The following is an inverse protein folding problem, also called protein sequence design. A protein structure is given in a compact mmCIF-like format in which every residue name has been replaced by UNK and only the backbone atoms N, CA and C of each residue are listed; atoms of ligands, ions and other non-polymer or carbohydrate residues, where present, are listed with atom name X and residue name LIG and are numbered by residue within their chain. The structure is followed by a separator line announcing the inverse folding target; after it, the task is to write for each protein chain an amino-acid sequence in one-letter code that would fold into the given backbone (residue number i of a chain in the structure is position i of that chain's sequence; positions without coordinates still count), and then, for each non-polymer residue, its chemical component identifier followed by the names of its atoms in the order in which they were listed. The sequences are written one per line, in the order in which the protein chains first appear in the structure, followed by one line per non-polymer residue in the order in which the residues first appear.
data_IF_195369483652
#
_entry.id   IF_195369483652
#
_cell.length_a   1.000
_cell.length_b   1.000
_cell.length_c   1.000
_cell.angle_alpha   90.00
_cell.angle_beta   90.00
_cell.angle_gamma   90.00
#
_symmetry.space_group_name_H-M   'P 1'
#
loop_
_entity.id
_entity.type
_entity.pdbx_description
1 polymer ?
#
# COMPACT_ATOMS: atom_id res chain seq x y z
N UNK A 1 -14.28 0.27 -16.24
CA UNK A 1 -14.01 0.92 -15.24
C UNK A 1 -12.81 1.14 -14.33
N UNK A 2 -12.24 1.98 -14.18
CA UNK A 2 -10.69 2.09 -14.04
C UNK A 2 -10.71 1.84 -12.69
N UNK A 3 -10.23 0.31 -12.12
CA UNK A 3 -9.83 0.08 -11.14
C UNK A 3 -7.77 0.03 -11.39
N UNK A 4 -7.92 1.03 -11.62
CA UNK A 4 -5.97 1.37 -11.48
C UNK A 4 -5.25 1.16 -10.32
N UNK A 5 -5.74 2.22 -9.57
CA UNK A 5 -5.09 2.92 -8.41
C UNK A 5 -4.38 2.04 -7.59
N UNK A 6 -5.35 0.59 -7.08
CA UNK A 6 -5.36 -0.45 -6.56
C UNK A 6 -4.26 -1.58 -7.67
N UNK A 7 -4.66 -1.81 -8.66
CA UNK A 7 -4.02 -2.63 -9.20
C UNK A 7 -2.43 -1.43 -9.55
N UNK A 8 -2.17 -0.72 -10.22
CA UNK A 8 -0.73 -0.01 -9.86
C UNK A 8 0.01 -0.23 -8.44
N UNK A 9 -0.73 -0.75 -7.28
CA UNK A 9 -0.33 -0.70 -6.22
C UNK A 9 -0.06 -1.93 -6.23
N UNK A 10 -0.26 -3.24 -6.65
CA UNK A 10 -0.76 -4.43 -6.39
C UNK A 10 0.87 -4.68 -6.86
N UNK A 11 0.46 -4.55 -8.50
CA UNK A 11 2.04 -4.53 -9.21
C UNK A 11 3.30 -3.77 -8.87
N UNK A 12 3.27 -2.87 -8.66
CA UNK A 12 4.27 -2.15 -7.79
C UNK A 12 5.03 -2.98 -6.81
N UNK A 13 4.35 -4.11 -5.76
CA UNK A 13 4.77 -4.60 -4.84
C UNK A 13 5.35 -6.07 -5.36
N UNK A 14 5.01 -6.47 -6.55
CA UNK A 14 5.53 -7.57 -7.41
C UNK A 14 6.55 -6.69 -8.01
N UNK A 15 7.33 -5.92 -7.89
CA UNK A 15 8.32 -5.44 -8.92
C UNK A 15 9.81 -6.05 -7.89
N UNK A 16 11.04 -7.37 -8.45
CA UNK A 16 11.27 -7.20 -8.11
C UNK A 16 12.27 -5.88 -7.27
N UNK A 17 12.50 -5.80 -6.13
CA UNK A 17 13.42 -4.90 -5.82
C UNK A 17 15.14 -4.97 -5.15
N UNK A 18 15.33 -4.39 -5.62
CA UNK A 18 16.90 -3.81 -5.42
C UNK A 18 17.19 -2.05 -4.97
N UNK A 19 15.69 -2.16 -4.50
CA UNK A 19 15.84 -1.04 -3.56
C UNK A 19 15.98 -0.86 -2.39
N UNK A 20 16.67 0.28 -1.79
CA UNK A 20 17.29 0.40 -0.87
C UNK A 20 15.78 1.21 0.17
N UNK A 21 15.74 0.69 1.45
CA UNK A 21 14.40 1.18 2.29
C UNK A 21 13.80 2.14 2.34
N UNK A 22 14.62 2.73 2.33
CA UNK A 22 14.27 4.57 2.50
C UNK A 22 13.47 4.96 1.22
N UNK A 23 13.83 4.42 -0.16
CA UNK A 23 13.21 4.51 -1.62
C UNK A 23 12.27 4.00 -1.68
N UNK A 24 11.98 2.66 -1.10
CA UNK A 24 10.61 1.34 -0.62
C UNK A 24 9.73 2.67 0.19
N UNK A 25 10.04 2.93 1.41
CA UNK A 25 8.90 4.21 2.41
C UNK A 25 8.89 4.82 1.38
N UNK A 26 9.49 5.86 0.85
CA UNK A 26 8.88 6.80 0.08
C UNK A 26 8.21 6.91 -1.31
N UNK A 27 8.29 5.59 -2.18
CA UNK A 27 7.45 5.05 -3.02
C UNK A 27 6.18 4.49 -2.95
N UNK A 28 6.31 3.78 -1.37
CA UNK A 28 5.20 3.01 -0.64
C UNK A 28 4.04 3.77 -0.55
N UNK A 29 4.68 5.34 0.44
CA UNK A 29 3.54 6.09 0.80
C UNK A 29 2.67 6.89 -0.59
N UNK A 30 3.45 7.40 -1.59
CA UNK A 30 3.51 7.45 -2.61
C UNK A 30 2.26 6.39 -3.27
N UNK A 31 2.18 5.34 -3.54
CA UNK A 31 1.07 4.96 -3.68
C UNK A 31 0.11 4.71 -2.56
N UNK A 32 -0.20 4.80 -1.32
CA UNK A 32 -0.63 4.47 -0.83
C UNK A 32 -1.59 5.71 -0.61
N UNK A 33 -1.05 7.20 -0.61
CA UNK A 33 -1.43 8.44 -0.88
C UNK A 33 -2.66 8.21 -1.89
N UNK A 34 -2.18 7.81 -2.94
CA UNK A 34 -2.87 7.91 -4.10
C UNK A 34 -4.20 6.93 -4.15
N UNK A 35 -4.22 6.24 -3.64
CA UNK A 35 -4.80 4.98 -3.24
C UNK A 35 -6.18 5.93 -2.03
N UNK A 36 -5.67 6.71 -1.25
CA UNK A 36 -6.90 7.85 -0.59
C UNK A 36 -7.26 8.54 -1.10
N UNK A 37 -6.38 9.21 -1.84
CA UNK A 37 -7.03 10.52 -2.90
C UNK A 37 -7.79 9.84 -4.04
N UNK A 38 -8.09 8.55 -4.26
CA UNK A 38 -8.88 7.82 -5.04
C UNK A 38 -10.65 7.79 -4.42
N UNK A 39 -11.05 8.89 -3.87
CA UNK A 39 -12.35 9.36 -2.80
C UNK A 39 -13.51 8.88 -3.47
N UNK A 40 -13.40 8.63 -4.76
CA UNK A 40 -14.58 8.00 -5.54
C UNK A 40 -15.46 6.60 -5.26
N UNK A 41 -14.16 5.93 -4.82
CA UNK A 41 -14.15 4.41 -4.86
C UNK A 41 -14.20 3.56 -2.99
N UNK A 42 -13.84 4.66 -2.57
CA UNK A 42 -13.13 4.02 -1.49
C UNK A 42 -14.35 5.41 -0.64
N UNK A 43 -14.87 4.37 0.88
CA UNK A 43 -15.65 4.68 2.39
C UNK A 43 -14.61 5.61 2.87
N UNK A 44 -15.05 6.62 4.07
CA UNK A 44 -14.23 7.14 5.15
C UNK A 44 -13.66 6.17 6.40
N UNK A 45 -14.00 4.84 6.47
CA UNK A 45 -13.48 3.84 6.64
C UNK A 45 -12.14 3.31 6.25
N UNK A 46 -12.55 3.20 5.05
CA UNK A 46 -11.04 2.03 4.05
C UNK A 46 -10.14 3.63 3.93
N UNK A 47 -10.64 4.49 3.62
CA UNK A 47 -9.46 5.88 3.65
C UNK A 47 -8.58 5.95 5.00
N UNK A 48 -9.58 5.89 5.97
CA UNK A 48 -8.83 6.01 7.30
C UNK A 48 -8.17 4.45 8.05
N UNK A 49 -8.33 3.73 7.18
CA UNK A 49 -7.61 2.09 7.75
C UNK A 49 -5.97 2.49 6.36
N UNK A 50 -6.20 2.59 5.34
CA UNK A 50 -4.89 2.98 4.30
C UNK A 50 -4.06 4.04 5.18
N UNK A 51 -4.84 5.38 5.53
CA UNK A 51 -4.09 6.46 6.50
C UNK A 51 -3.03 5.95 7.42
N UNK A 52 -3.74 4.87 8.62
CA UNK A 52 -2.74 4.50 9.67
C UNK A 52 -2.08 3.43 8.75
N UNK A 53 -1.92 2.74 7.66
CA UNK A 53 -0.69 1.88 6.84
C UNK A 53 0.46 2.53 6.69
N UNK A 54 -0.09 3.96 6.20
CA UNK A 54 0.90 5.18 6.01
C UNK A 54 1.56 5.46 7.04
N UNK A 55 0.70 6.22 8.07
CA UNK A 55 1.44 6.47 9.69
C UNK A 55 2.68 5.16 9.81
N UNK A 56 1.95 4.51 9.98
CA UNK A 56 2.63 2.92 10.37
C UNK A 56 3.95 2.82 9.56
N UNK A 57 3.99 2.76 8.32
CA UNK A 57 5.37 2.38 7.52
C UNK A 57 6.11 4.07 7.88
N UNK A 58 5.70 5.17 8.12
CA UNK A 58 6.65 6.07 8.18
C UNK A 58 7.20 5.96 9.77
N UNK A 59 6.45 5.63 10.67
CA UNK A 59 7.18 4.83 12.02
C UNK A 59 8.10 4.32 12.12
N UNK A 60 8.48 2.88 10.92
CA UNK A 60 8.67 1.68 10.83
C UNK A 60 10.56 2.12 10.66
N UNK A 61 11.37 1.60 11.15
CA UNK A 61 12.36 1.66 10.64
C UNK A 61 13.02 0.18 10.67
N UNK A 62 13.30 -0.25 9.44
CA UNK A 62 13.94 -1.76 9.05
C UNK A 62 14.97 -1.88 8.04
N UNK A 63 15.85 -2.78 7.96
CA UNK A 63 16.31 -3.00 7.02
C UNK A 63 16.21 -3.50 5.78
N UNK A 64 16.89 -3.51 4.39
CA UNK A 64 16.68 -3.62 3.28
C UNK A 64 16.25 -4.89 2.95
N UNK A 65 16.73 -6.31 3.59
CA UNK A 65 16.81 -7.09 4.04
C UNK A 65 15.13 -7.74 4.74
N UNK A 66 13.78 -6.96 4.84
CA UNK A 66 12.75 -7.30 5.14
C UNK A 66 11.73 -6.12 4.24
N UNK A 67 12.09 -5.66 2.68
CA UNK A 67 11.09 -5.11 2.60
C UNK A 67 10.58 -5.99 1.54
N UNK A 68 10.87 -7.77 1.23
CA UNK A 68 10.34 -8.38 0.70
C UNK A 68 9.07 -8.85 1.69
N UNK A 69 9.08 -9.14 2.77
CA UNK A 69 8.52 -9.50 3.81
C UNK A 69 7.18 -7.90 4.16
N UNK A 70 7.44 -6.96 4.01
CA UNK A 70 6.69 -5.73 3.84
C UNK A 70 5.51 -5.62 3.05
N UNK A 71 6.54 -6.13 1.56
CA UNK A 71 5.81 -6.49 -0.09
C UNK A 71 4.58 -6.99 0.32
N UNK A 72 4.75 -8.06 0.90
CA UNK A 72 3.67 -9.42 1.23
C UNK A 72 2.68 -8.71 1.95
N UNK A 73 2.91 -8.42 3.30
CA UNK A 73 2.01 -7.99 4.29
C UNK A 73 1.22 -6.54 3.84
N UNK A 74 1.77 -5.88 3.29
CA UNK A 74 0.91 -4.78 2.59
C UNK A 74 -0.37 -4.88 1.42
N UNK A 75 0.48 -6.16 0.80
CA UNK A 75 -0.63 -6.29 -0.51
C UNK A 75 -1.75 -6.68 -0.01
N UNK A 76 -1.73 -7.98 1.31
CA UNK A 76 -2.79 -8.33 2.27
C UNK A 76 -3.78 -7.36 2.92
N UNK A 77 -2.72 -6.45 3.31
CA UNK A 77 -3.82 -5.25 3.99
C UNK A 77 -4.73 -4.32 3.35
N UNK A 78 -4.35 -4.28 2.55
CA UNK A 78 -4.69 -3.12 0.64
C UNK A 78 -6.09 -4.22 0.43
N UNK A 79 -5.39 -5.31 -0.12
CA UNK A 79 -6.42 -6.26 0.12
C UNK A 79 -7.41 -6.49 0.46
N UNK A 80 -7.69 -6.51 1.87
CA UNK A 80 -8.33 -6.66 2.86
C UNK A 80 -9.10 -5.33 3.59
N UNK A 81 -8.90 -4.39 2.83
CA UNK A 81 -9.19 -2.88 2.97
C UNK A 81 -10.02 -2.38 1.62
N UNK A 82 -9.47 -2.69 0.44
CA UNK A 82 -10.27 -2.42 -0.65
C UNK A 82 -10.83 -3.83 -1.56
N UNK A 83 -10.11 -4.91 -1.43
CA UNK A 83 -10.99 -5.87 -2.03
C UNK A 83 -12.40 -5.95 -1.62
N UNK A 84 -13.19 -6.60 -2.87
CA UNK A 84 -14.34 -6.81 -2.54
C UNK A 84 -14.74 -7.89 -1.29
N UNK A 85 -15.39 -7.04 -0.20
CA UNK A 85 -15.89 -7.87 0.73
C UNK A 85 -16.66 -8.88 0.76
N UNK A 86 -15.79 -10.14 0.80
CA UNK A 86 -16.27 -11.45 0.86
C UNK A 86 -18.04 -11.48 1.47
N UNK A 87 -19.06 -11.44 0.91
CA UNK A 87 -20.62 -11.10 1.16
C UNK A 87 -20.68 -13.04 1.38
#
# INVERSE_FOLDING_TARGET
MNSKPMQDFLNYLKEPSDLEYGDFKRRTDAHLRHLVEWQWNIDAHQAKALTKIREDLIWTDHGDDQIESMKKKLGQEVLSILGPTQS
#
